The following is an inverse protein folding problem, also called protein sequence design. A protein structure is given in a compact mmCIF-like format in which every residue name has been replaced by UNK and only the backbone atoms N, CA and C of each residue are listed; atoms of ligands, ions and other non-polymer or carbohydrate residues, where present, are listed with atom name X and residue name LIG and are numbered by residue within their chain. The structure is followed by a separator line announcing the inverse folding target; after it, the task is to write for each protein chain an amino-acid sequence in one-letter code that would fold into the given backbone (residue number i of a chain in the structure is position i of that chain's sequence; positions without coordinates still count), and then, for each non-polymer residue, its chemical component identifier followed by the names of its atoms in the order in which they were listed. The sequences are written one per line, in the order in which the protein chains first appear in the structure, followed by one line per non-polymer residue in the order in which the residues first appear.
data_IF_586617374993
#
_entry.id   IF_586617374993
#
_cell.length_a   1.000
_cell.length_b   1.000
_cell.length_c   1.000
_cell.angle_alpha   90.00
_cell.angle_beta   90.00
_cell.angle_gamma   90.00
#
_symmetry.space_group_name_H-M   'P 1'
#
loop_
_entity.id
_entity.type
_entity.pdbx_description
1 polymer ?
#
# COMPACT_ATOMS: atom_id res chain seq x y z
N UNK A 1 -14.35 1.11 10.21
CA UNK A 1 -13.05 0.80 10.81
C UNK A 1 -12.34 1.47 10.35
N UNK A 2 -11.11 1.33 11.34
CA UNK A 2 -9.74 2.77 10.74
C UNK A 2 -9.01 2.53 9.95
N UNK A 3 -8.31 3.64 9.41
CA UNK A 3 -7.25 3.54 8.77
C UNK A 3 -6.39 2.63 9.01
N UNK A 4 -5.90 2.62 11.12
CA UNK A 4 -5.09 1.28 11.29
C UNK A 4 -5.50 0.28 11.35
N UNK A 5 -6.61 -0.08 11.94
CA UNK A 5 -7.14 -1.39 11.60
C UNK A 5 -7.08 -1.72 10.08
N UNK A 6 -7.02 -1.50 8.73
CA UNK A 6 -6.92 -1.54 7.59
C UNK A 6 -5.82 -1.95 7.61
N UNK A 7 -5.25 -0.95 7.79
CA UNK A 7 -3.26 -0.71 7.00
C UNK A 7 -2.68 -1.62 8.33
N UNK A 8 -2.87 -1.47 9.29
CA UNK A 8 -1.66 -1.85 10.25
C UNK A 8 -2.26 -3.50 10.43
N UNK A 9 -3.32 -3.40 10.56
CA UNK A 9 -4.07 -4.45 11.30
C UNK A 9 -4.65 -5.72 10.23
N UNK A 10 -4.76 -5.39 8.89
CA UNK A 10 -5.56 -6.44 8.26
C UNK A 10 -4.34 -6.69 7.33
N UNK A 11 -4.06 -5.57 6.46
CA UNK A 11 -3.15 -5.69 5.46
C UNK A 11 -1.64 -5.67 5.49
N UNK A 12 -1.03 -5.31 6.41
CA UNK A 12 0.21 -5.53 7.34
C UNK A 12 0.74 -7.03 7.85
N UNK A 13 -0.54 -7.41 8.24
CA UNK A 13 -1.18 -8.91 8.93
C UNK A 13 -1.18 -10.09 8.13
N UNK A 14 -1.38 -9.69 6.91
CA UNK A 14 -1.76 -10.54 5.48
C UNK A 14 -0.23 -10.85 5.18
N UNK A 15 0.25 -9.50 5.01
CA UNK A 15 1.88 -9.98 4.03
C UNK A 15 2.35 -10.73 5.10
N UNK A 16 2.63 -10.49 6.71
CA UNK A 16 3.48 -11.10 7.85
C UNK A 16 3.01 -12.63 8.10
N UNK A 17 1.68 -12.62 7.50
CA UNK A 17 1.47 -14.32 7.69
C UNK A 17 2.35 -15.03 6.40
N UNK A 18 2.76 -14.43 4.91
CA UNK A 18 3.44 -14.56 3.84
C UNK A 18 4.86 -14.90 4.41
N UNK A 19 5.22 -13.47 5.28
CA UNK A 19 6.25 -13.57 5.12
C UNK A 19 6.65 -13.22 6.92
N UNK A 20 6.76 -13.70 7.60
CA UNK A 20 6.88 -13.35 8.87
C UNK A 20 8.21 -11.86 9.50
N UNK A 21 9.20 -12.50 8.65
CA UNK A 21 10.44 -11.50 8.71
C UNK A 21 10.22 -10.22 8.49
N UNK A 22 9.26 -10.04 7.50
CA UNK A 22 9.11 -9.06 6.69
C UNK A 22 7.68 -8.39 6.53
N UNK A 23 7.11 -7.18 7.38
CA UNK A 23 5.64 -6.83 6.26
C UNK A 23 5.59 -5.53 5.80
N UNK A 24 4.82 -4.57 5.35
CA UNK A 24 4.63 -3.72 4.56
C UNK A 24 5.50 -2.50 5.52
N UNK A 25 6.69 -1.92 4.62
CA UNK A 25 7.25 -1.10 4.61
C UNK A 25 6.26 0.28 5.07
N UNK A 26 6.81 1.63 5.98
CA UNK A 26 6.36 2.83 6.58
C UNK A 26 5.93 3.23 5.37
N UNK A 27 6.27 3.58 4.18
CA UNK A 27 5.87 4.25 2.75
C UNK A 27 4.91 3.05 2.33
N UNK A 28 4.93 1.86 2.38
CA UNK A 28 3.91 1.43 1.57
C UNK A 28 2.35 1.03 2.62
N UNK A 29 2.25 1.51 3.89
CA UNK A 29 1.25 1.53 4.82
C UNK A 29 0.42 3.26 4.54
N UNK A 30 1.55 4.12 4.33
CA UNK A 30 1.32 5.36 4.08
C UNK A 30 0.88 6.07 3.05
N UNK A 31 1.23 5.06 1.83
CA UNK A 31 0.72 5.08 0.35
C UNK A 31 -0.90 4.72 0.03
N UNK A 32 -0.96 3.69 1.13
CA UNK A 32 -2.39 2.80 1.36
C UNK A 32 -3.31 3.72 2.02
N UNK A 33 -2.89 4.28 3.06
CA UNK A 33 -3.40 5.64 3.82
C UNK A 33 -4.23 6.60 3.05
N UNK A 34 -3.09 7.46 2.25
CA UNK A 34 -3.77 8.34 1.19
C UNK A 34 -4.31 7.91 0.33
N UNK A 35 -4.49 6.75 -0.42
CA UNK A 35 -5.36 6.25 -1.52
C UNK A 35 -6.28 5.86 -1.20
N UNK A 36 -6.80 5.27 0.35
CA UNK A 36 -7.95 5.02 0.80
C UNK A 36 -8.98 6.20 1.30
N UNK A 37 -8.19 7.39 1.60
CA UNK A 37 -8.74 8.73 2.32
C UNK A 37 -8.69 9.63 0.57
N UNK A 38 -8.11 9.32 0.04
CA UNK A 38 -7.98 10.34 -1.36
C UNK A 38 -7.33 11.66 -1.05
N UNK A 39 -7.48 12.24 0.82
CA UNK A 39 -6.78 13.58 0.74
C UNK A 39 -5.03 13.16 1.80
N UNK A 40 -5.21 14.00 1.81
CA UNK A 40 -3.91 14.68 2.53
C UNK A 40 -3.76 14.87 4.33
N UNK A 41 -4.97 15.20 4.82
CA UNK A 41 -5.71 15.34 5.89
C UNK A 41 -6.45 14.12 6.64
N UNK A 42 -5.43 12.88 6.71
CA UNK A 42 -6.21 11.87 7.88
C UNK A 42 -5.53 11.64 9.03
N UNK A 43 -5.82 10.63 9.90
CA UNK A 43 -4.93 10.57 11.62
C UNK A 43 -5.43 8.51 11.08
N UNK A 44 -4.88 8.12 11.80
CA UNK A 44 -5.16 6.68 11.84
C UNK A 44 -6.29 6.38 12.66
N UNK A 45 -7.22 6.98 13.24
CA UNK A 45 -8.30 7.25 13.72
C UNK A 45 -9.44 7.30 12.92
N UNK A 46 -9.13 7.61 11.25
CA UNK A 46 -10.14 8.19 10.23
C UNK A 46 -11.16 6.99 10.23
N UNK A 47 -12.21 6.99 9.77
CA UNK A 47 -12.76 6.11 9.46
C UNK A 47 -13.12 5.68 8.31
N UNK A 48 -13.27 4.90 7.48
CA UNK A 48 -13.57 4.09 6.72
C UNK A 48 -14.37 2.69 6.38
N UNK A 49 -15.13 3.12 5.52
CA UNK A 49 -16.12 2.18 5.42
C UNK A 49 -16.13 0.74 4.68
N UNK A 50 -16.66 -0.53 4.54
CA UNK A 50 -16.51 -1.69 3.53
C UNK A 50 -16.62 -1.05 2.49
N UNK A 51 -17.42 0.01 2.17
CA UNK A 51 -17.80 0.27 0.92
C UNK A 51 -16.70 1.06 -0.16
N UNK A 52 -15.85 1.83 0.80
CA UNK A 52 -14.25 2.54 0.59
C UNK A 52 -13.47 1.55 0.30
N UNK A 53 -13.51 0.63 0.87
CA UNK A 53 -12.02 -0.67 1.25
C UNK A 53 -11.82 -1.33 -0.06
N UNK A 54 -13.39 -1.89 0.27
CA UNK A 54 -13.55 -3.11 -0.69
C UNK A 54 -14.19 -3.00 -2.14
N UNK A 55 -14.88 -1.97 -2.42
CA UNK A 55 -16.31 -1.79 -3.34
C UNK A 55 -15.60 -1.00 -4.52
N UNK A 56 -15.43 0.61 -3.84
CA UNK A 56 -15.36 1.72 -4.41
C UNK A 56 -13.75 1.45 -5.17
N UNK A 57 -13.77 2.25 -6.34
CA UNK A 57 -13.25 2.06 -7.47
C UNK A 57 -12.04 2.93 -7.35
N UNK A 58 -10.97 3.02 -6.99
CA UNK A 58 -9.60 3.23 -6.52
C UNK A 58 -9.75 4.70 -7.89
N UNK A 59 -9.10 6.30 -7.63
CA UNK A 59 -9.03 7.10 -8.39
C UNK A 59 -7.32 6.95 -8.79
N UNK A 60 -6.84 7.88 -9.91
CA UNK A 60 -5.54 7.82 -10.14
C UNK A 60 -5.41 9.16 -9.70
N UNK A 61 -4.78 9.37 -9.11
CA UNK A 61 -4.18 10.99 -8.41
C UNK A 61 -3.80 11.94 -9.25
N UNK A 62 -2.94 10.99 -10.86
CA UNK A 62 -2.39 12.03 -11.38
C UNK A 62 -2.76 12.20 -13.38
N UNK A 63 -3.73 11.36 -12.50
CA UNK A 63 -4.72 11.46 -14.37
C UNK A 63 -6.02 11.25 -14.11
N UNK A 64 -7.11 11.68 -14.72
CA UNK A 64 -8.33 11.82 -14.28
C UNK A 64 -9.28 10.67 -14.75
N UNK A 65 -8.45 9.51 -14.83
CA UNK A 65 -9.29 8.45 -15.17
C UNK A 65 -9.25 7.61 -14.07
N UNK A 66 -10.80 7.02 -13.44
CA UNK A 66 -10.89 5.87 -12.41
C UNK A 66 -10.36 4.69 -12.66
N UNK A 67 -9.49 3.98 -12.39
CA UNK A 67 -9.26 2.85 -12.11
C UNK A 67 -10.41 1.60 -11.72
N UNK A 68 -10.09 0.45 -12.42
CA UNK A 68 -11.24 -0.28 -12.60
C UNK A 68 -11.48 -1.25 -11.12
N UNK A 69 -10.59 -0.85 -10.49
CA UNK A 69 -10.64 -2.17 -9.44
C UNK A 69 -10.61 -1.11 -8.21
N UNK A 70 -11.09 -1.48 -6.74
CA UNK A 70 -10.52 -0.95 -5.73
C UNK A 70 -9.36 -1.49 -5.08
N UNK A 71 -9.42 -0.86 -3.58
CA UNK A 71 -7.99 -0.37 -2.82
C UNK A 71 -7.55 -2.48 -2.31
N UNK A 72 -9.07 -3.22 -2.41
CA UNK A 72 -8.70 -4.58 -1.87
C UNK A 72 -8.22 -5.03 -2.90
N UNK A 73 -8.80 -5.12 -4.48
CA UNK A 73 -8.72 -6.00 -5.11
C UNK A 73 -7.21 -5.99 -6.14
N UNK A 74 -7.18 -4.40 -5.87
CA UNK A 74 -5.26 -3.88 -5.76
C UNK A 74 -4.40 -4.41 -5.06
N UNK A 75 -4.16 -4.72 -3.71
CA UNK A 75 -3.92 -5.37 -2.78
C UNK A 75 -3.82 -6.51 -3.10
N UNK A 76 -4.84 -7.78 -3.40
CA UNK A 76 -5.11 -8.89 -3.22
C UNK A 76 -3.95 -9.46 -4.76
N UNK A 77 -3.97 -8.48 -5.91
CA UNK A 77 -3.22 -9.21 -6.64
C UNK A 77 -1.64 -8.36 -6.50
N UNK A 78 -1.27 -7.49 -5.66
CA UNK A 78 0.03 -7.81 -4.91
C UNK A 78 0.29 -8.67 -4.19
N UNK A 79 -0.37 -9.21 -2.97
CA UNK A 79 -0.14 -10.25 -2.40
C UNK A 79 0.40 -11.57 -3.30
N UNK A 80 -0.55 -11.88 -4.37
CA UNK A 80 -0.09 -12.69 -5.00
C UNK A 80 0.55 -12.77 -6.45
N UNK A 81 1.31 -11.67 -6.51
CA UNK A 81 2.46 -11.48 -7.28
C UNK A 81 3.66 -12.01 -6.16
N UNK A 82 3.17 -11.56 -4.80
CA UNK A 82 4.96 -11.53 -3.93
C UNK A 82 4.78 -12.87 -3.56
N UNK A 83 3.55 -13.69 -3.31
CA UNK A 83 3.63 -15.10 -2.79
C UNK A 83 3.93 -16.10 -3.63
N UNK A 84 3.85 -15.52 -5.23
CA UNK A 84 3.99 -16.57 -6.41
C UNK A 84 5.15 -16.13 -7.14
N UNK A 85 5.19 -15.01 -6.90
CA UNK A 85 7.17 -15.02 -7.64
C UNK A 85 7.97 -13.64 -7.03
N UNK A 86 7.91 -13.24 -6.08
CA UNK A 86 8.48 -12.43 -6.05
C UNK A 86 9.01 -12.35 -3.97
N UNK A 87 8.54 -13.71 -3.31
CA UNK A 87 9.04 -13.82 -1.96
C UNK A 87 10.09 -13.84 -1.55
N UNK A 88 11.20 -15.10 -2.53
CA UNK A 88 12.63 -14.48 -2.17
C UNK A 88 13.35 -12.88 -1.71
N UNK A 89 13.09 -12.20 -2.94
CA UNK A 89 13.43 -11.01 -2.93
C UNK A 89 12.57 -9.78 -2.41
N UNK A 90 11.45 -10.24 -2.07
CA UNK A 90 10.52 -9.45 -0.51
C UNK A 90 11.21 -9.88 0.74
N UNK A 91 11.89 -11.01 1.20
CA UNK A 91 12.36 -11.72 2.65
C UNK A 91 13.55 -10.68 2.15
N UNK A 92 14.33 -10.56 1.41
CA UNK A 92 15.65 -10.10 1.29
C UNK A 92 15.40 -8.16 1.47
N UNK A 93 14.76 -7.71 1.41
CA UNK A 93 14.57 -6.15 1.55
C UNK A 93 14.88 -5.57 0.18
N UNK A 94 14.99 -6.20 -0.45
CA UNK A 94 15.36 -5.83 -2.41
C UNK A 94 13.92 -5.14 -3.12
N UNK A 95 12.82 -5.19 -2.18
CA UNK A 95 11.51 -4.64 -3.19
C UNK A 95 11.10 -3.52 -1.96
N UNK A 96 10.90 -2.26 -2.25
CA UNK A 96 10.34 -1.83 -0.98
C UNK A 96 9.12 -1.39 -0.89
N UNK A 97 8.30 -2.37 -2.18
CA UNK A 97 6.71 -2.02 -1.94
C UNK A 97 6.08 -0.90 -2.87
N UNK A 98 5.62 -0.38 -1.54
CA UNK A 98 4.53 0.94 -2.91
C UNK A 98 5.24 2.11 -2.76
N UNK A 99 5.96 3.36 -3.00
CA UNK A 99 6.37 4.52 -2.96
C UNK A 99 5.71 5.26 -3.76
N UNK A 100 5.28 6.48 -3.10
CA UNK A 100 5.47 7.93 -3.87
C UNK A 100 6.71 8.12 -5.30
N UNK A 101 6.30 9.11 -6.64
CA UNK A 101 7.01 9.18 -7.51
C UNK A 101 8.16 10.17 -7.14
N UNK A 102 7.79 11.27 -5.76
CA UNK A 102 8.61 12.35 -5.51
C UNK A 102 9.87 11.43 -3.90
N UNK A 103 9.00 10.52 -3.63
CA UNK A 103 10.23 10.01 -2.59
C UNK A 103 10.53 9.05 -3.47
N UNK A 104 10.34 8.16 -4.13
CA UNK A 104 11.30 7.74 -5.15
C UNK A 104 12.57 8.63 -5.93
N UNK A 105 12.79 9.93 -6.60
CA UNK A 105 12.87 10.46 -6.86
C UNK A 105 14.17 11.45 -5.72
N UNK A 106 13.69 11.56 -4.19
CA UNK A 106 14.26 12.04 -3.46
C UNK A 106 14.94 10.38 -3.18
N UNK A 107 15.49 9.79 -2.96
CA UNK A 107 16.26 8.40 -2.68
C UNK A 107 17.04 8.39 -3.61
N UNK A 108 16.73 8.57 -5.49
CA UNK A 108 17.39 8.53 -5.81
C UNK A 108 18.54 9.18 -6.22
N UNK A 109 18.48 10.76 -5.86
CA UNK A 109 18.95 12.12 -5.69
C UNK A 109 20.25 12.16 -4.47
N UNK A 110 19.39 11.08 -3.48
CA UNK A 110 20.53 11.22 -2.31
C UNK A 110 21.65 9.99 -2.17
N UNK A 111 21.82 9.30 -3.22
CA UNK A 111 22.29 8.19 -3.13
C UNK A 111 23.86 8.32 -4.25
N UNK A 112 23.26 9.72 -5.36
CA UNK A 112 24.12 10.35 -6.07
C UNK A 112 25.56 11.45 -5.57
N UNK A 113 25.31 11.57 -4.06
CA UNK A 113 25.86 12.40 -3.08
C UNK A 113 27.17 11.11 -2.34
#
# INVERSE_FOLDING_TARGET
MTLRDIVDCMLDAKIRKLCPSRGLSDYSKEHFKKRLIGSKNFTDETQVSLQQFCFDKMFNTSDSQTLTFSIWEWFVARYNLIEKYLLPYWERGWIVGCITKTTAAEKLKAEKR
#
